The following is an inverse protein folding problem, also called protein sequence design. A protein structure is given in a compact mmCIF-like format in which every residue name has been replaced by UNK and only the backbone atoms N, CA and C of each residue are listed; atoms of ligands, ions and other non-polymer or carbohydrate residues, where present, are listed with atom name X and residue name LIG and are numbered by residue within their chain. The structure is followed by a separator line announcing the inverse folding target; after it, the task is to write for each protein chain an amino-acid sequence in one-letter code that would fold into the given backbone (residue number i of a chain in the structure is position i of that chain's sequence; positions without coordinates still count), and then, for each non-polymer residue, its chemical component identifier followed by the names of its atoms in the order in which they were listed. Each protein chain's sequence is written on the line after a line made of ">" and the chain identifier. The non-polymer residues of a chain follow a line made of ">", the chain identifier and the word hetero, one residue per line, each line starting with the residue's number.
data_IF_775005023764
#
_entry.id   IF_775005023764
#
_cell.length_a   1.000
_cell.length_b   1.000
_cell.length_c   1.000
_cell.angle_alpha   90.00
_cell.angle_beta   90.00
_cell.angle_gamma   90.00
#
_symmetry.space_group_name_H-M   'P 1'
#
loop_
_entity.id
_entity.type
_entity.pdbx_description
1 polymer ?
#
# COMPACT_ATOMS: atom_id res chain seq x y z
N UNK A 1 -9.86 -23.06 7.74
CA UNK A 1 -9.28 -24.67 7.01
C UNK A 1 -8.77 -23.98 5.71
N UNK A 2 -7.62 -23.62 5.00
CA UNK A 2 -6.77 -23.27 3.92
C UNK A 2 -8.02 -24.09 2.57
N UNK A 3 -8.52 -23.73 1.78
CA UNK A 3 -9.47 -24.13 0.52
C UNK A 3 -8.13 -24.04 -0.11
N UNK A 4 -7.57 -25.44 -0.43
CA UNK A 4 -6.70 -25.39 -1.31
C UNK A 4 -7.18 -25.92 -2.88
N UNK A 5 -6.61 -24.92 -4.17
CA UNK A 5 -7.22 -24.96 -5.16
C UNK A 5 -6.59 -26.22 -5.56
N UNK A 6 -8.10 -27.29 -5.99
CA UNK A 6 -6.96 -28.36 -6.92
C UNK A 6 -6.35 -28.38 -8.28
N UNK A 7 -5.60 -28.55 -8.67
CA UNK A 7 -4.56 -28.46 -9.26
C UNK A 7 -4.62 -29.85 -10.29
N UNK A 8 -4.61 -29.45 -11.20
CA UNK A 8 -4.41 -30.60 -12.63
C UNK A 8 -3.06 -30.76 -12.95
N UNK A 9 -2.76 -31.74 -13.82
CA UNK A 9 -1.33 -32.36 -14.45
C UNK A 9 -1.15 -30.57 -15.41
N UNK A 10 0.01 -30.10 -14.69
CA UNK A 10 0.54 -28.58 -15.86
C UNK A 10 0.33 -27.57 -15.48
N UNK A 11 -0.74 -27.55 -14.05
CA UNK A 11 -1.04 -26.49 -13.78
C UNK A 11 -0.50 -25.92 -12.66
N UNK A 12 -0.70 -24.58 -12.26
CA UNK A 12 0.07 -23.99 -11.17
C UNK A 12 -1.08 -22.70 -10.78
N UNK A 13 -1.42 -22.58 -9.23
CA UNK A 13 -1.67 -21.69 -8.44
C UNK A 13 -1.09 -19.97 -8.56
N UNK A 14 -2.09 -19.15 -9.48
CA UNK A 14 -1.67 -17.50 -9.31
C UNK A 14 -2.82 -17.58 -8.68
N UNK A 15 -2.80 -16.32 -8.09
CA UNK A 15 -3.21 -15.47 -6.88
C UNK A 15 -3.58 -14.13 -7.52
N UNK A 16 -4.86 -12.77 -7.60
CA UNK A 16 -5.40 -12.31 -8.17
C UNK A 16 -5.89 -11.78 -7.35
N UNK A 17 -6.34 -10.13 -7.69
CA UNK A 17 -7.64 -9.43 -6.87
C UNK A 17 -8.48 -9.13 -7.86
N UNK A 18 -9.46 -8.98 -7.55
CA UNK A 18 -11.18 -8.53 -8.07
C UNK A 18 -11.38 -7.01 -6.99
N UNK A 19 -11.97 -6.08 -7.54
CA UNK A 19 -12.39 -5.41 -6.62
C UNK A 19 -14.19 -5.42 -7.02
N UNK A 20 -14.47 -5.62 -5.72
CA UNK A 20 -15.47 -5.46 -5.59
C UNK A 20 -16.57 -4.04 -4.82
N UNK A 21 -17.93 -3.97 -4.87
CA UNK A 21 -18.46 -2.95 -4.31
C UNK A 21 -19.50 -3.21 -2.90
N UNK A 22 -19.51 -2.69 -1.64
CA UNK A 22 -20.39 -3.55 -1.46
C UNK A 22 -21.47 -2.65 -1.24
N UNK A 23 -22.93 -2.91 -1.61
CA UNK A 23 -24.09 -1.89 -1.98
C UNK A 23 -25.16 -1.53 -0.85
N UNK A 24 -25.00 -2.76 0.12
CA UNK A 24 -26.23 -3.14 0.50
C UNK A 24 -25.56 -3.98 1.81
N UNK A 25 -26.09 -4.63 3.18
CA UNK A 25 -25.85 -5.90 3.83
C UNK A 25 -27.19 -5.70 4.43
N UNK A 26 -27.40 -7.19 4.78
CA UNK A 26 -28.56 -7.67 5.32
C UNK A 26 -28.10 -8.16 6.65
N UNK A 27 -28.96 -7.56 8.03
CA UNK A 27 -28.40 -7.63 9.66
C UNK A 27 -28.76 -9.33 9.35
N UNK A 28 -28.29 -10.27 9.96
CA UNK A 28 -28.46 -11.83 9.80
C UNK A 28 -29.68 -11.75 11.03
N UNK A 29 -29.26 -11.94 12.42
CA UNK A 29 -30.35 -11.79 13.34
C UNK A 29 -31.82 -11.03 13.25
N UNK A 30 -31.94 -9.90 12.71
CA UNK A 30 -33.53 -9.40 12.56
C UNK A 30 -33.91 -8.94 10.87
N UNK A 31 -33.27 -9.64 9.55
CA UNK A 31 -33.75 -9.05 8.60
C UNK A 31 -33.89 -7.77 7.91
N UNK A 32 -32.92 -7.12 9.04
CA UNK A 32 -32.96 -5.47 8.44
C UNK A 32 -31.83 -4.95 7.52
N UNK A 33 -32.08 -4.37 6.18
CA UNK A 33 -31.66 -4.23 5.34
C UNK A 33 -30.73 -3.00 5.75
N UNK A 34 -29.28 -3.22 6.22
CA UNK A 34 -28.67 -1.87 5.98
C UNK A 34 -28.15 -1.06 4.47
N UNK A 35 -28.64 -0.23 4.46
CA UNK A 35 -28.72 1.01 3.29
C UNK A 35 -26.27 0.80 3.03
N UNK A 36 -26.51 1.30 1.93
CA UNK A 36 -24.74 1.76 1.37
C UNK A 36 -23.89 2.42 2.25
N UNK A 37 -24.80 3.57 2.61
CA UNK A 37 -24.71 4.89 3.90
C UNK A 37 -24.24 3.99 5.15
N UNK A 38 -25.62 2.85 5.56
CA UNK A 38 -24.85 2.56 6.73
C UNK A 38 -23.96 1.43 7.31
N UNK A 39 -23.75 0.36 6.23
CA UNK A 39 -22.94 -0.35 5.83
C UNK A 39 -21.00 0.42 5.98
N UNK A 40 -21.22 1.55 5.21
CA UNK A 40 -19.63 2.71 5.21
C UNK A 40 -19.91 3.03 6.04
N UNK A 41 -20.71 3.04 6.93
CA UNK A 41 -20.66 4.33 8.43
C UNK A 41 -20.17 2.93 9.66
N UNK A 42 -20.93 1.86 9.42
CA UNK A 42 -20.30 0.71 10.72
C UNK A 42 -18.72 0.03 10.23
N UNK A 43 -18.55 -0.03 8.83
CA UNK A 43 -17.25 -0.60 8.39
C UNK A 43 -15.90 1.01 9.05
N UNK A 44 -16.72 2.21 8.45
CA UNK A 44 -15.53 3.06 8.82
C UNK A 44 -15.44 3.41 10.30
N UNK A 45 -16.09 3.29 11.46
CA UNK A 45 -15.72 3.05 12.25
C UNK A 45 -15.10 1.97 12.32
N UNK A 46 -15.42 0.66 12.16
CA UNK A 46 -14.09 -0.47 12.51
C UNK A 46 -12.68 0.41 11.76
N UNK A 47 -12.75 0.53 10.84
CA UNK A 47 -12.04 0.67 10.13
C UNK A 47 -11.00 1.85 10.62
N UNK A 48 -11.24 2.88 11.41
CA UNK A 48 -11.02 4.11 12.11
C UNK A 48 -10.29 3.45 13.28
N UNK A 49 -11.16 2.74 14.12
CA UNK A 49 -10.63 1.57 14.96
C UNK A 49 -9.18 0.98 15.30
N UNK A 50 -9.56 0.05 14.03
CA UNK A 50 -8.01 -0.83 13.38
C UNK A 50 -7.17 0.26 12.93
N UNK A 51 -6.80 1.18 12.55
CA UNK A 51 -5.71 1.69 11.65
C UNK A 51 -5.67 3.12 12.97
N UNK A 52 -6.15 3.35 14.15
CA UNK A 52 -5.73 4.03 15.23
C UNK A 52 -5.18 3.13 16.12
N UNK A 53 -5.25 2.14 17.21
CA UNK A 53 -4.43 0.64 16.96
C UNK A 53 -3.26 0.09 16.79
N UNK A 54 -3.41 0.41 15.12
CA UNK A 54 -2.27 -0.07 14.47
C UNK A 54 -0.85 0.86 14.04
N UNK A 55 -1.42 2.21 14.20
CA UNK A 55 -1.04 3.79 14.42
C UNK A 55 -0.23 3.75 15.58
N UNK A 56 -0.54 3.80 16.65
CA UNK A 56 0.19 3.66 18.12
C UNK A 56 1.16 2.35 18.27
N UNK A 57 0.58 1.48 17.67
CA UNK A 57 1.68 -0.26 17.67
C UNK A 57 2.65 0.49 16.77
N UNK A 58 2.29 0.65 15.80
CA UNK A 58 4.14 0.99 14.61
C UNK A 58 4.26 2.34 15.34
N UNK A 59 3.84 3.49 15.71
CA UNK A 59 4.91 4.36 16.32
C UNK A 59 5.69 4.00 17.41
N UNK A 60 4.89 3.13 18.37
CA UNK A 60 5.88 2.32 19.51
C UNK A 60 6.70 1.85 19.00
N UNK A 61 6.76 1.15 18.32
CA UNK A 61 8.25 0.21 17.53
C UNK A 61 8.60 0.81 16.44
N UNK A 62 8.90 2.38 16.23
CA UNK A 62 9.75 3.09 15.11
C UNK A 62 10.47 3.09 15.69
N UNK A 63 11.61 2.19 15.70
CA UNK A 63 13.45 2.49 16.19
C UNK A 63 14.16 1.31 15.63
N UNK A 64 15.28 1.68 15.08
CA UNK A 64 16.61 0.56 15.01
C UNK A 64 16.15 -0.91 15.92
N UNK A 65 15.88 -1.03 17.09
CA UNK A 65 16.06 -2.17 17.73
C UNK A 65 15.24 -3.50 17.29
N UNK A 66 13.68 -2.44 17.73
CA UNK A 66 12.62 -3.28 17.40
C UNK A 66 12.87 -3.50 15.52
N UNK A 67 12.92 -3.00 14.70
CA UNK A 67 12.72 -3.35 13.66
C UNK A 67 14.00 -4.29 13.17
N UNK A 68 15.20 -4.34 13.76
CA UNK A 68 16.34 -5.29 13.53
C UNK A 68 15.93 -6.55 14.58
N UNK A 69 15.14 -6.40 15.20
CA UNK A 69 14.50 -7.98 15.85
C UNK A 69 13.16 -8.54 15.16
N UNK A 70 12.48 -7.59 14.63
CA UNK A 70 11.36 -8.20 13.72
C UNK A 70 12.04 -9.25 12.36
N UNK A 71 13.03 -8.15 12.19
CA UNK A 71 14.02 -8.33 10.58
C UNK A 71 14.73 -9.92 10.91
N UNK A 72 15.22 -9.60 12.27
CA UNK A 72 15.96 -10.95 12.46
C UNK A 72 15.18 -12.49 12.31
N UNK A 73 13.91 -12.71 12.24
CA UNK A 73 12.75 -13.84 11.85
C UNK A 73 13.32 -14.57 13.21
N UNK A 74 13.69 -14.42 14.18
CA UNK A 74 13.57 -14.83 15.53
C UNK A 74 13.32 -13.55 16.94
N UNK A 75 12.95 -14.76 18.16
CA UNK A 75 12.56 -14.33 19.17
C UNK A 75 13.48 -14.16 19.98
N UNK A 76 13.91 -13.64 21.08
CA UNK A 76 14.69 -13.55 22.22
C UNK A 76 15.15 -15.05 22.41
N UNK A 77 14.56 -16.45 22.44
CA UNK A 77 15.04 -17.76 22.41
C UNK A 77 15.52 -18.30 21.18
N UNK A 78 15.47 -17.95 20.08
CA UNK A 78 16.25 -18.14 18.72
C UNK A 78 14.96 -18.59 17.85
N UNK A 79 13.76 -18.84 18.65
CA UNK A 79 12.53 -19.41 17.32
C UNK A 79 12.33 -18.32 16.57
N UNK A 80 12.25 -19.20 15.65
CA UNK A 80 11.67 -18.60 13.98
C UNK A 80 10.10 -17.96 14.23
N UNK A 81 10.12 -16.81 14.08
CA UNK A 81 8.89 -15.86 14.08
C UNK A 81 7.78 -16.45 13.01
N UNK A 82 6.32 -16.32 13.39
CA UNK A 82 5.47 -16.72 12.07
C UNK A 82 5.69 -16.21 10.90
N UNK A 83 5.05 -16.11 10.02
CA UNK A 83 5.13 -15.65 8.50
C UNK A 83 4.01 -14.87 8.74
N UNK A 84 2.91 -15.32 9.62
CA UNK A 84 1.48 -14.26 9.71
C UNK A 84 2.41 -12.63 10.58
N UNK A 85 2.23 -11.88 10.03
CA UNK A 85 3.04 -10.55 11.38
C UNK A 85 2.39 -10.73 12.19
N UNK A 86 0.67 -10.62 12.83
CA UNK A 86 0.08 -10.18 14.32
C UNK A 86 0.28 -11.23 15.09
N UNK A 87 1.07 -12.92 14.45
CA UNK A 87 1.59 -13.70 15.44
C UNK A 87 2.82 -13.43 16.02
N UNK A 88 3.62 -13.16 14.82
CA UNK A 88 5.10 -12.58 15.06
C UNK A 88 5.15 -11.43 15.80
N UNK A 89 4.09 -10.40 15.97
CA UNK A 89 4.14 -9.53 16.70
C UNK A 89 4.12 -10.05 18.18
N UNK A 90 2.70 -10.84 18.32
CA UNK A 90 2.42 -11.75 19.86
C UNK A 90 3.74 -12.63 20.15
N UNK A 91 4.33 -13.08 19.27
CA UNK A 91 5.52 -13.98 19.89
C UNK A 91 6.40 -12.94 21.07
N UNK A 92 6.64 -11.96 19.88
CA UNK A 92 7.65 -10.57 20.09
C UNK A 92 7.24 -9.92 21.93
N UNK A 93 5.81 -10.10 22.17
CA UNK A 93 5.35 -9.40 23.12
C UNK A 93 4.41 -8.32 23.01
N UNK A 94 4.65 -7.70 21.76
CA UNK A 94 4.32 -6.53 20.97
C UNK A 94 2.71 -6.32 20.90
N UNK A 95 1.98 -5.54 21.58
CA UNK A 95 0.48 -6.19 21.36
C UNK A 95 -0.05 -4.20 21.61
N UNK A 96 -1.70 -4.21 21.61
CA UNK A 96 -2.13 -3.47 21.42
C UNK A 96 -3.54 -3.09 22.45
N UNK A 97 -4.60 -2.34 22.52
CA UNK A 97 -5.42 -2.68 23.65
C UNK A 97 -6.20 -1.76 22.93
N UNK A 98 -7.93 -1.66 22.60
CA UNK A 98 -8.78 -0.95 22.09
C UNK A 98 -8.86 -0.20 22.73
N UNK A 99 -9.22 1.29 22.51
CA UNK A 99 -9.31 2.63 24.09
C UNK A 99 -9.94 1.69 25.08
N UNK A 100 -10.03 2.53 26.18
CA UNK A 100 -10.84 2.42 27.62
C UNK A 100 -12.55 2.40 26.85
N UNK A 101 -12.93 1.89 27.49
CA UNK A 101 -14.71 1.21 27.44
C UNK A 101 -15.02 0.96 26.22
N UNK A 102 -13.97 0.49 25.18
CA UNK A 102 -14.87 -0.41 24.07
C UNK A 102 -14.14 -1.58 24.25
N UNK A 103 -15.43 -2.67 24.03
CA UNK A 103 -15.09 -4.20 23.90
C UNK A 103 -15.31 -4.92 22.21
N UNK A 104 -13.92 -5.43 21.98
CA UNK A 104 -13.96 -6.08 20.58
C UNK A 104 -13.55 -7.50 20.59
N UNK A 105 -14.08 -8.16 19.70
CA UNK A 105 -13.27 -9.14 19.31
C UNK A 105 -12.28 -9.52 19.26
N UNK A 106 -11.18 -9.79 19.69
CA UNK A 106 -9.28 -10.45 19.40
C UNK A 106 -9.26 -10.51 18.04
N UNK A 107 -9.93 -10.77 16.80
CA UNK A 107 -9.70 -10.27 15.74
C UNK A 107 -9.66 -9.25 15.08
N UNK A 108 -10.80 -8.29 15.84
CA UNK A 108 -10.14 -6.77 15.89
C UNK A 108 -9.02 -6.12 15.71
N UNK A 109 -8.41 -7.00 17.01
CA UNK A 109 -6.57 -6.56 17.40
C UNK A 109 -5.78 -7.16 16.30
N UNK A 110 -6.01 -8.37 16.04
CA UNK A 110 -5.27 -9.01 15.01
C UNK A 110 -5.04 -8.49 13.70
N UNK A 111 -6.03 -7.67 13.11
CA UNK A 111 -6.24 -6.94 11.97
C UNK A 111 -4.90 -5.89 12.07
N UNK A 112 -4.90 -5.12 13.14
CA UNK A 112 -4.08 -3.78 12.95
C UNK A 112 -3.38 -4.48 13.73
N UNK A 113 -2.39 -5.78 14.84
CA UNK A 113 -1.56 -6.50 14.61
C UNK A 113 -0.84 -6.18 13.16
N UNK A 114 -1.70 -7.25 12.57
CA UNK A 114 -1.21 -7.66 11.11
C UNK A 114 -0.90 -6.22 10.44
N UNK A 115 -1.51 -5.29 10.03
CA UNK A 115 -1.15 -3.76 9.50
C UNK A 115 0.29 -3.45 10.21
N UNK A 116 0.16 -3.40 11.56
CA UNK A 116 1.07 -3.01 12.20
C UNK A 116 2.78 -3.39 11.43
N UNK A 117 2.61 -4.91 11.95
CA UNK A 117 3.74 -5.83 11.74
C UNK A 117 4.25 -5.89 10.43
N UNK A 118 3.39 -5.71 9.12
CA UNK A 118 3.74 -5.87 7.49
C UNK A 118 4.71 -4.66 7.47
N UNK A 119 4.07 -3.11 8.04
CA UNK A 119 4.44 -2.01 7.93
C UNK A 119 6.14 -1.88 8.35
N UNK A 120 5.84 -2.55 9.81
CA UNK A 120 7.05 -2.16 10.58
C UNK A 120 7.95 -3.57 10.08
N UNK A 121 7.86 -4.83 9.51
CA UNK A 121 8.78 -5.46 8.16
C UNK A 121 9.03 -4.60 7.63
N UNK A 122 8.21 -4.09 6.37
CA UNK A 122 8.84 -3.46 5.24
C UNK A 122 9.99 -2.12 5.92
N UNK A 123 9.82 -1.76 7.01
CA UNK A 123 10.83 -0.61 7.15
C UNK A 123 12.51 -1.15 6.85
N UNK A 124 12.86 -2.49 7.32
CA UNK A 124 14.07 -3.31 7.85
C UNK A 124 14.74 -2.30 6.13
N UNK A 125 14.24 -3.02 5.37
CA UNK A 125 14.68 -2.57 3.74
C UNK A 125 15.11 -1.03 3.59
N UNK A 126 14.16 0.35 4.38
CA UNK A 126 14.87 1.71 4.10
C UNK A 126 15.90 1.55 5.29
N UNK A 127 15.77 1.17 5.85
CA UNK A 127 16.74 1.27 7.43
C UNK A 127 18.06 0.94 6.56
N UNK A 128 18.19 -0.56 6.15
CA UNK A 128 19.70 -1.15 5.15
C UNK A 128 20.00 0.30 4.64
N UNK A 129 19.31 1.20 3.88
CA UNK A 129 19.50 1.71 2.31
C UNK A 129 19.86 2.91 2.77
N UNK A 130 19.20 3.66 4.40
CA UNK A 130 19.65 4.80 5.02
C UNK A 130 21.21 4.61 5.66
N UNK A 131 20.98 3.44 6.08
CA UNK A 131 22.43 2.85 6.85
C UNK A 131 23.47 3.30 6.07
N UNK A 132 23.66 2.50 4.93
CA UNK A 132 24.49 2.20 3.88
C UNK A 132 24.51 3.64 3.39
N UNK A 133 23.62 4.42 2.93
CA UNK A 133 23.88 5.46 2.56
C UNK A 133 24.46 6.81 3.36
N UNK A 134 24.53 6.58 4.97
CA UNK A 134 24.98 7.28 5.49
C UNK A 134 26.44 7.00 6.44
N UNK A 135 26.58 5.54 6.10
CA UNK A 135 28.03 5.11 6.22
C UNK A 135 29.15 5.93 5.33
N UNK A 136 28.44 6.04 3.89
CA UNK A 136 29.00 6.49 2.57
C UNK A 136 28.67 7.96 2.20
N UNK A 137 28.24 8.38 3.15
CA UNK A 137 27.70 10.08 2.89
C UNK A 137 28.42 10.93 1.95
N UNK A 138 28.58 10.98 0.74
CA UNK A 138 29.75 11.83 -0.14
C UNK A 138 29.61 13.22 0.03
N UNK A 139 30.89 13.88 -0.38
CA UNK A 139 31.16 14.66 -0.22
C UNK A 139 30.40 16.22 -0.36
N UNK A 140 30.42 15.58 -1.98
CA UNK A 140 28.86 16.74 -2.68
C UNK A 140 27.60 15.21 -2.30
N UNK A 141 26.27 15.62 -2.07
CA UNK A 141 25.05 15.20 -1.83
C UNK A 141 24.55 15.28 -3.34
N UNK A 142 24.90 16.54 -4.40
CA UNK A 142 24.28 16.45 -5.61
C UNK A 142 24.89 15.63 -6.34
N UNK A 143 25.93 14.96 -6.62
CA UNK A 143 26.83 14.41 -7.43
C UNK A 143 27.67 13.73 -7.02
N UNK A 144 27.56 11.97 -6.49
CA UNK A 144 28.80 11.22 -6.30
C UNK A 144 29.49 10.54 -7.66
N UNK A 145 31.16 10.78 -6.97
CA UNK A 145 32.33 10.22 -8.22
C UNK A 145 31.74 8.68 -8.13
N UNK A 146 32.53 7.84 -9.04
CA UNK A 146 32.43 6.32 -9.53
C UNK A 146 32.51 5.81 -8.33
N UNK A 147 34.04 5.94 -6.94
CA UNK A 147 34.11 5.27 -6.54
C UNK A 147 32.85 5.26 -5.31
N UNK A 148 32.52 6.68 -4.81
CA UNK A 148 31.38 6.87 -4.13
C UNK A 148 30.01 6.16 -4.25
N UNK A 149 30.11 6.10 -5.76
CA UNK A 149 28.75 4.64 -6.25
C UNK A 149 29.24 3.36 -5.72
N UNK A 150 30.45 3.14 -6.18
CA UNK A 150 31.00 1.78 -5.78
C UNK A 150 30.38 1.25 -4.03
N UNK A 151 30.79 2.26 -3.07
CA UNK A 151 31.17 2.07 -1.99
C UNK A 151 29.49 2.02 -1.66
N UNK A 152 28.92 3.05 -1.56
CA UNK A 152 27.41 2.79 -1.14
C UNK A 152 26.50 1.50 -1.88
N UNK A 153 26.99 1.42 -2.98
CA UNK A 153 26.48 -0.09 -3.40
C UNK A 153 26.70 -1.25 -2.57
N UNK A 154 27.97 -1.07 -2.44
CA UNK A 154 28.52 -2.04 -1.53
C UNK A 154 28.09 -2.26 0.17
N UNK A 155 28.20 -1.12 0.45
CA UNK A 155 27.41 -1.16 1.67
C UNK A 155 26.00 -1.14 1.97
N UNK A 156 25.21 -1.68 0.93
CA UNK A 156 23.76 -1.54 1.20
C UNK A 156 23.13 -3.21 0.68
N UNK A 157 22.80 -3.93 1.51
CA UNK A 157 22.55 -5.52 1.29
C UNK A 157 21.44 -5.34 -0.04
N UNK A 158 22.60 -5.99 -1.01
CA UNK A 158 22.09 -5.68 -2.22
C UNK A 158 21.62 -4.90 -2.89
N UNK A 159 22.88 -3.65 -3.10
CA UNK A 159 22.91 -2.78 -3.48
C UNK A 159 23.41 -2.52 -4.96
N UNK A 160 24.03 -3.62 -5.12
CA UNK A 160 24.51 -4.06 -7.02
C UNK A 160 23.19 -3.65 -7.79
N UNK A 161 22.71 -4.22 -7.37
CA UNK A 161 21.33 -4.83 -8.14
C UNK A 161 19.83 -3.28 -7.87
N UNK A 162 20.25 -2.50 -6.83
CA UNK A 162 19.80 -1.16 -6.73
C UNK A 162 19.86 -0.22 -7.75
N UNK A 163 18.31 0.36 -8.51
CA UNK A 163 18.83 1.28 -8.97
C UNK A 163 18.98 2.74 -8.56
N UNK A 164 20.13 3.50 -9.31
CA UNK A 164 20.69 4.52 -9.17
C UNK A 164 19.98 5.46 -8.60
N UNK A 165 18.61 5.86 -9.05
CA UNK A 165 17.65 6.56 -8.62
C UNK A 165 17.03 6.77 -6.96
N UNK A 166 16.98 5.24 -6.81
CA UNK A 166 16.72 5.26 -5.51
C UNK A 166 17.64 5.90 -4.18
N UNK A 167 18.72 5.26 -4.43
CA UNK A 167 20.39 5.76 -3.76
C UNK A 167 19.87 7.03 -3.88
N UNK A 168 19.84 7.98 -4.92
CA UNK A 168 20.23 9.64 -5.23
C UNK A 168 18.81 10.27 -4.38
N UNK A 169 17.40 9.50 -4.48
CA UNK A 169 16.40 9.71 -4.18
C UNK A 169 16.67 9.86 -2.29
N UNK A 170 17.10 8.80 -1.66
CA UNK A 170 17.64 8.88 -0.86
C UNK A 170 18.47 10.35 0.03
N UNK A 171 19.76 10.24 -0.53
CA UNK A 171 20.58 10.82 -0.47
C UNK A 171 20.24 12.39 -0.77
N UNK A 172 19.17 12.65 -1.53
CA UNK A 172 18.78 14.30 -1.39
C UNK A 172 17.79 14.44 -0.30
N UNK A 173 17.02 13.38 -0.19
CA UNK A 173 16.36 13.34 1.41
C UNK A 173 17.12 13.47 2.45
N UNK A 174 18.05 12.64 2.70
CA UNK A 174 19.47 12.91 4.05
C UNK A 174 19.84 14.52 3.91
N UNK A 175 20.14 14.86 2.63
CA UNK A 175 20.53 16.16 2.66
C UNK A 175 19.28 17.30 2.88
N UNK A 176 18.05 17.14 2.26
CA UNK A 176 16.98 18.16 3.03
C UNK A 176 16.85 17.95 4.65
N UNK A 177 17.17 17.11 5.41
CA UNK A 177 17.86 16.87 6.41
C UNK A 177 18.44 17.56 7.21
N UNK A 178 19.52 17.47 6.66
CA UNK A 178 21.30 18.37 6.82
C UNK A 178 20.68 19.96 6.82
N UNK A 179 19.85 20.24 5.58
CA UNK A 179 20.23 21.55 5.79
C UNK A 179 18.86 22.32 6.81
N UNK A 180 18.07 21.46 7.20
CA UNK A 180 17.29 21.73 8.07
C UNK A 180 17.73 21.65 9.61
N UNK A 181 18.72 20.81 9.96
CA UNK A 181 19.24 20.40 11.28
C UNK A 181 20.83 20.51 11.56
N UNK A 182 21.37 20.72 10.12
CA UNK A 182 22.72 20.34 10.65
C UNK A 182 23.91 20.22 10.40
N UNK A 183 23.00 18.83 10.76
CA UNK A 183 23.78 17.46 10.74
C UNK A 183 23.01 16.55 10.43
N UNK A 184 23.70 14.96 9.84
CA UNK A 184 23.44 13.94 9.73
C UNK A 184 22.21 13.54 10.61
N UNK A 185 20.90 12.78 10.36
CA UNK A 185 20.52 11.73 10.95
C UNK A 185 21.03 10.81 11.49
N UNK A 186 20.94 10.22 12.78
CA UNK A 186 20.98 9.14 13.07
C UNK A 186 20.32 8.01 11.98
N UNK A 187 19.74 7.96 11.97
CA UNK A 187 18.75 6.42 11.24
C UNK A 187 17.95 7.04 10.45
N UNK A 188 16.97 5.70 9.96
CA UNK A 188 15.64 6.25 9.25
C UNK A 188 14.67 6.56 9.94
N UNK A 189 14.70 6.25 11.30
CA UNK A 189 13.29 6.68 12.32
C UNK A 189 13.44 8.06 12.66
N UNK A 190 14.62 8.78 12.46
CA UNK A 190 14.87 10.09 12.45
C UNK A 190 14.71 10.53 10.98
N UNK A 191 14.78 10.25 10.32
CA UNK A 191 14.93 10.86 8.87
C UNK A 191 13.62 10.93 8.37
N UNK A 192 12.36 9.68 9.04
CA UNK A 192 11.31 9.74 8.52
C UNK A 192 10.40 9.41 9.92
N UNK A 193 9.35 10.34 9.31
CA UNK A 193 7.84 10.24 10.53
C UNK A 193 7.99 8.35 10.40
N UNK A 194 6.78 7.80 11.37
CA UNK A 194 6.35 6.79 11.86
C UNK A 194 5.36 6.75 10.51
N UNK A 195 5.27 5.57 9.44
CA UNK A 195 4.46 5.90 8.38
C UNK A 195 3.10 5.36 8.73
N UNK A 196 2.08 6.49 8.16
CA UNK A 196 0.56 6.07 8.23
C UNK A 196 0.36 5.26 7.88
N UNK A 197 -0.76 4.50 8.55
CA UNK A 197 -1.62 3.40 8.54
C UNK A 197 -2.72 3.60 7.68
N UNK A 198 -2.88 2.55 6.67
CA UNK A 198 -3.99 2.57 5.66
C UNK A 198 -5.32 2.16 6.56
N UNK A 199 -6.23 2.86 6.38
CA UNK A 199 -7.83 2.92 6.52
C UNK A 199 -8.20 2.03 5.92
N UNK A 200 -8.11 0.47 6.74
CA UNK A 200 -8.63 -0.56 5.99
C UNK A 200 -8.52 -1.54 7.27
N UNK A 201 -9.34 -2.76 6.55
CA UNK A 201 -9.73 -4.44 6.99
C UNK A 201 -9.26 -5.24 6.84
N UNK A 202 -8.03 -5.40 6.92
CA UNK A 202 -7.48 -6.66 6.50
C UNK A 202 -8.53 -8.45 7.05
N UNK A 203 -9.20 -8.79 6.73
CA UNK A 203 -10.25 -9.68 6.86
C UNK A 203 -9.39 -11.23 6.76
N UNK A 204 -8.44 -11.45 5.83
CA UNK A 204 -7.65 -12.40 5.96
C UNK A 204 -6.79 -12.74 6.92
N UNK A 205 -6.71 -11.81 7.56
CA UNK A 205 -5.88 -11.78 9.37
C UNK A 205 -7.55 -12.37 10.50
N UNK A 206 -8.15 -12.78 9.86
CA UNK A 206 -9.33 -13.06 11.16
C UNK A 206 -9.69 -14.58 10.47
N UNK A 207 -10.32 -15.25 11.38
CA UNK A 207 -11.35 -16.48 10.98
C UNK A 207 -12.83 -16.44 11.00
N UNK A 208 -12.70 -17.37 10.70
CA UNK A 208 -15.13 -17.60 10.34
C UNK A 208 -15.53 -16.87 11.95
N UNK A 209 -15.13 -16.76 12.85
CA UNK A 209 -15.58 -15.85 14.39
C UNK A 209 -15.75 -14.31 13.91
N UNK A 210 -14.66 -13.83 12.72
CA UNK A 210 -15.10 -12.90 12.39
C UNK A 210 -15.67 -12.28 11.02
N UNK A 211 -15.24 -13.29 10.44
CA UNK A 211 -16.09 -12.97 8.54
C UNK A 211 -15.51 -14.74 7.92
N UNK A 212 -16.76 -14.58 7.26
CA UNK A 212 -16.71 -15.88 5.98
C UNK A 212 -17.05 -15.41 4.58
N UNK A 213 -16.62 -15.80 3.82
CA UNK A 213 -16.95 -15.37 2.31
C UNK A 213 -17.08 -17.44 1.61
N UNK A 214 -18.21 -17.08 0.95
CA UNK A 214 -19.04 -18.34 0.20
C UNK A 214 -19.17 -17.59 -1.13
N UNK A 215 -19.36 -18.62 -2.21
CA UNK A 215 -20.03 -17.91 -3.59
C UNK A 215 -21.70 -18.53 -3.21
N UNK A 216 -22.75 -17.20 -3.95
CA UNK A 216 -23.61 -17.51 -4.17
C UNK A 216 -24.60 -18.78 -5.07
N UNK A 217 -25.76 -18.93 -4.81
CA UNK A 217 -25.97 -19.78 -5.79
C UNK A 217 -25.99 -19.16 -6.88
N UNK A 218 -25.86 -18.26 -7.36
CA UNK A 218 -26.14 -17.29 -8.86
C UNK A 218 -24.53 -17.32 -9.27
N UNK A 219 -23.90 -17.98 -10.61
CA UNK A 219 -23.00 -17.39 -11.01
C UNK A 219 -22.54 -15.82 -10.84
N UNK A 220 -20.96 -15.65 -10.69
CA UNK A 220 -21.03 -14.57 -10.24
C UNK A 220 -21.50 -13.69 -9.31
N UNK A 221 -21.60 -14.22 -8.68
CA UNK A 221 -22.23 -13.67 -7.34
C UNK A 221 -21.17 -14.14 -5.83
N UNK A 222 -20.76 -13.43 -4.53
CA UNK A 222 -20.43 -14.20 -3.60
C UNK A 222 -21.25 -13.23 -2.52
N UNK A 223 -21.40 -14.22 -1.03
CA UNK A 223 -21.61 -13.82 0.36
C UNK A 223 -20.70 -13.72 1.05
N UNK A 224 -20.18 -12.26 1.29
CA UNK A 224 -19.47 -11.84 2.28
C UNK A 224 -20.18 -11.67 3.80
N UNK A 225 -19.94 -12.53 4.79
CA UNK A 225 -20.60 -12.11 6.18
C UNK A 225 -19.77 -11.62 7.20
N UNK A 226 -19.95 -10.89 7.91
CA UNK A 226 -18.70 -10.42 8.66
C UNK A 226 -19.38 -9.98 9.85
N UNK A 227 -18.40 -9.83 11.00
CA UNK A 227 -19.06 -8.94 12.07
C UNK A 227 -18.97 -7.87 12.35
N UNK A 228 -19.90 -6.66 12.11
CA UNK A 228 -20.07 -5.40 12.52
C UNK A 228 -20.60 -4.60 13.64
N UNK A 229 -20.28 -3.93 14.30
CA UNK A 229 -20.81 -3.02 15.42
C UNK A 229 -22.17 -2.38 15.12
N UNK A 230 -23.22 -2.90 15.97
CA UNK A 230 -24.24 -2.09 16.06
C UNK A 230 -24.33 -0.44 16.53
N UNK A 231 -23.60 0.15 16.98
CA UNK A 231 -23.11 1.24 17.54
C UNK A 231 -21.99 1.80 17.75
N UNK A 232 -21.71 3.07 17.43
CA UNK A 232 -20.17 3.71 18.02
C UNK A 232 -19.93 2.81 19.17
N UNK A 233 -18.26 2.95 19.66
CA UNK A 233 -18.04 2.31 20.48
C UNK A 233 -18.76 1.31 21.23
N UNK A 234 -18.93 0.26 21.19
CA UNK A 234 -19.21 -1.07 21.21
C UNK A 234 -18.94 -1.19 22.75
N UNK A 235 -19.67 -1.34 24.14
CA UNK A 235 -19.26 -1.95 25.08
C UNK A 235 -19.55 -3.44 25.50
N UNK A 236 -20.01 -4.10 24.64
CA UNK A 236 -20.21 -5.05 25.08
C UNK A 236 -20.03 -6.44 23.88
N UNK A 237 -20.01 -7.16 24.32
CA UNK A 237 -20.06 -8.43 22.29
C UNK A 237 -21.92 -8.53 21.84
N UNK A 238 -22.36 -7.94 23.08
CA UNK A 238 -23.86 -7.88 22.27
C UNK A 238 -23.71 -6.90 21.41
N UNK A 239 -23.15 -5.90 21.29
CA UNK A 239 -22.90 -4.57 20.45
C UNK A 239 -22.65 -4.91 19.18
N UNK A 240 -22.37 -6.42 18.67
CA UNK A 240 -21.71 -6.68 17.36
C UNK A 240 -22.72 -7.54 16.68
N UNK A 241 -22.99 -7.46 15.99
CA UNK A 241 -23.90 -8.37 14.78
C UNK A 241 -23.61 -8.93 13.39
N UNK A 242 -23.96 -9.96 13.30
CA UNK A 242 -23.28 -10.37 11.86
C UNK A 242 -24.68 -9.77 11.11
N UNK A 243 -23.54 -9.80 9.68
CA UNK A 243 -24.21 -8.32 8.77
C UNK A 243 -23.64 -9.91 7.14
N UNK A 244 -24.95 -10.04 6.33
CA UNK A 244 -24.46 -10.58 5.27
C UNK A 244 -24.72 -9.41 4.08
N UNK A 245 -23.23 -9.34 3.88
CA UNK A 245 -22.96 -8.79 2.10
C UNK A 245 -22.84 -9.12 0.98
N UNK A 246 -23.64 -8.96 0.17
CA UNK A 246 -23.70 -9.45 -0.99
C UNK A 246 -22.01 -8.84 -2.05
N UNK A 247 -22.14 -9.09 -3.08
CA UNK A 247 -20.65 -9.33 -3.54
C UNK A 247 -21.39 -9.77 -5.29
N UNK A 248 -21.09 -8.48 -6.47
CA UNK A 248 -21.32 -8.64 -7.31
C UNK A 248 -19.46 -9.05 -8.27
N UNK A 249 -19.34 -10.77 -8.55
CA UNK A 249 -17.84 -10.63 -8.71
C UNK A 249 -17.77 -10.54 -10.04
N UNK A 250 -16.43 -10.11 -11.01
CA UNK A 250 -16.52 -9.49 -11.87
C UNK A 250 -16.44 -11.18 -12.91
N UNK A 251 -16.82 -11.01 -13.98
CA UNK A 251 -16.11 -12.06 -15.35
C UNK A 251 -14.53 -12.75 -15.27
N UNK A 252 -13.99 -11.36 -14.92
CA UNK A 252 -12.70 -12.02 -14.80
C UNK A 252 -12.36 -13.43 -13.71
N UNK A 253 -13.10 -13.59 -12.58
CA UNK A 253 -13.25 -14.22 -11.66
C UNK A 253 -13.86 -15.59 -11.78
N UNK A 254 -13.04 -16.44 -12.66
CA UNK A 254 -13.67 -18.20 -13.24
C UNK A 254 -14.42 -18.64 -11.74
N UNK A 255 -15.23 -19.37 -11.86
CA UNK A 255 -16.71 -20.02 -11.28
C UNK A 255 -15.85 -20.88 -10.22
N UNK A 256 -14.59 -21.57 -10.88
CA UNK A 256 -13.45 -22.42 -9.74
C UNK A 256 -12.76 -21.95 -8.91
N UNK A 257 -12.41 -20.25 -8.87
CA UNK A 257 -11.45 -19.75 -8.65
C UNK A 257 -12.12 -19.99 -6.72
N UNK A 258 -11.15 -20.12 -5.87
CA UNK A 258 -11.21 -19.85 -4.62
C UNK A 258 -11.06 -18.71 -4.32
N UNK A 259 -12.22 -18.20 -3.52
CA UNK A 259 -12.38 -17.15 -3.27
C UNK A 259 -11.50 -16.84 -1.53
N UNK A 260 -10.96 -15.57 -1.15
CA UNK A 260 -10.20 -15.72 0.07
C UNK A 260 -11.15 -14.42 0.47
N UNK A 261 -11.01 -14.20 2.16
CA UNK A 261 -11.29 -12.93 2.80
C UNK A 261 -10.78 -11.69 1.93
N UNK A 262 -12.13 -10.83 1.60
CA UNK A 262 -11.25 -9.73 0.90
C UNK A 262 -10.61 -8.39 2.15
N UNK A 263 -9.67 -7.60 1.48
CA UNK A 263 -9.35 -6.36 2.53
C UNK A 263 -10.74 -5.60 2.11
N UNK A 264 -11.13 -4.72 3.58
CA UNK A 264 -11.82 -4.00 3.13
C UNK A 264 -11.78 -2.34 3.25
N UNK A 265 -12.09 -1.60 2.62
CA UNK A 265 -11.58 -0.14 2.99
C UNK A 265 -12.76 1.05 2.61
N UNK A 266 -12.81 2.26 3.09
CA UNK A 266 -13.42 3.22 2.73
C UNK A 266 -13.24 4.07 1.66
N UNK A 267 -14.12 4.32 0.44
CA UNK A 267 -13.52 5.18 -0.79
C UNK A 267 -15.02 5.87 -1.09
N UNK A 268 -14.71 7.28 -1.00
CA UNK A 268 -16.12 7.77 -1.55
C UNK A 268 -16.88 7.74 -0.53
N UNK A 269 -17.27 7.84 0.55
CA UNK A 269 -18.38 6.91 1.24
C UNK A 269 -18.92 5.75 0.99
N UNK A 270 -18.03 4.88 -0.15
CA UNK A 270 -18.77 3.60 -0.26
C UNK A 270 -17.50 2.58 0.69
N UNK A 271 -18.45 1.27 0.69
CA UNK A 271 -17.21 0.00 1.04
C UNK A 271 -16.63 -0.58 -0.18
N UNK A 272 -15.07 -0.81 -0.70
CA UNK A 272 -14.55 -0.92 -1.41
C UNK A 272 -14.34 -2.74 -1.01
N UNK A 273 -14.51 -3.53 -1.36
CA UNK A 273 -13.96 -4.57 -0.80
C UNK A 273 -12.76 -5.54 -1.94
N UNK A 274 -11.37 -5.25 -1.79
CA UNK A 274 -10.49 -5.99 -2.32
C UNK A 274 -10.15 -7.66 -2.23
N UNK A 275 -10.99 -8.04 -3.29
CA UNK A 275 -11.28 -9.32 -3.50
C UNK A 275 -10.13 -10.57 -4.00
N UNK A 276 -8.78 -11.12 -2.99
CA UNK A 276 -7.89 -11.92 -3.64
C UNK A 276 -8.79 -13.30 -3.85
N UNK A 277 -8.39 -13.47 -4.93
CA UNK A 277 -8.98 -15.22 -5.27
C UNK A 277 -7.84 -16.10 -6.39
N UNK A 278 -7.68 -16.93 -5.56
CA UNK A 278 -6.45 -17.67 -6.53
C UNK A 278 -7.05 -18.88 -7.51
N UNK A 279 -7.24 -19.05 -8.34
CA UNK A 279 -7.29 -19.73 -9.68
C UNK A 279 -5.86 -20.60 -10.39
N UNK A 280 -6.13 -22.03 -11.05
CA UNK A 280 -5.52 -22.67 -11.68
C UNK A 280 -4.84 -21.76 -13.05
N UNK A 281 -3.64 -22.05 -13.05
CA UNK A 281 -3.42 -21.12 -14.78
C UNK A 281 -2.46 -22.60 -15.32
N UNK A 282 -2.22 -22.18 -16.65
CA UNK A 282 -1.22 -23.35 -17.06
C UNK A 282 0.14 -23.04 -16.32
N UNK A 283 1.26 -24.06 -16.30
CA UNK A 283 2.26 -24.32 -16.07
C UNK A 283 2.80 -23.45 -17.11
N UNK A 284 3.45 -22.62 -16.60
CA UNK A 284 4.69 -21.90 -18.03
C UNK A 284 5.85 -22.87 -18.20
N UNK A 285 5.82 -23.68 -19.05
CA UNK A 285 6.98 -24.33 -19.45
C UNK A 285 8.12 -23.35 -20.28
N UNK A 286 9.09 -24.11 -19.90
CA UNK A 286 10.14 -23.36 -20.87
C UNK A 286 10.61 -24.03 -21.74
N UNK A 287 10.04 -23.82 -22.80
CA UNK A 287 10.42 -24.00 -24.00
C UNK A 287 11.60 -22.98 -24.76
N UNK A 288 12.81 -23.17 -24.87
CA UNK A 288 13.91 -22.34 -25.24
C UNK A 288 13.74 -21.21 -26.44
N UNK A 289 12.82 -20.39 -25.51
CA UNK A 289 12.01 -19.48 -26.41
C UNK A 289 13.13 -18.13 -27.19
N UNK A 290 13.36 -18.51 -28.59
CA UNK A 290 14.45 -17.49 -29.11
C UNK A 290 13.82 -16.18 -29.64
N UNK A 291 12.55 -15.95 -28.80
CA UNK A 291 12.17 -14.68 -29.03
C UNK A 291 12.33 -13.83 -27.64
N UNK A 292 12.42 -12.72 -27.29
CA UNK A 292 12.02 -11.91 -26.21
C UNK A 292 11.58 -10.69 -26.39
N UNK A 293 10.61 -10.02 -25.58
CA UNK A 293 10.04 -9.02 -25.59
C UNK A 293 10.66 -8.43 -24.44
N UNK A 294 11.14 -7.08 -24.62
CA UNK A 294 11.69 -6.44 -23.93
C UNK A 294 10.39 -5.00 -23.77
N UNK A 295 9.55 -4.63 -22.60
CA UNK A 295 9.21 -3.86 -22.22
C UNK A 295 9.57 -2.91 -20.98
N UNK A 296 9.59 -1.38 -21.40
CA UNK A 296 10.21 -0.64 -20.58
C UNK A 296 9.40 0.60 -20.33
N UNK A 297 9.38 1.30 -19.33
CA UNK A 297 8.19 2.69 -18.76
C UNK A 297 9.99 3.50 -18.52
N UNK A 298 9.61 4.65 -19.48
CA UNK A 298 10.61 5.37 -19.21
C UNK A 298 9.56 6.87 -18.78
N UNK A 299 10.29 7.86 -18.03
CA UNK A 299 10.05 8.79 -17.26
C UNK A 299 9.46 10.05 -19.08
N UNK A 300 10.18 9.88 -19.79
CA UNK A 300 9.85 10.58 -21.22
C UNK A 300 9.32 9.75 -22.53
N UNK A 301 9.19 8.38 -22.13
CA UNK A 301 8.63 7.18 -23.11
C UNK A 301 7.86 6.48 -22.17
N UNK A 302 6.18 6.53 -21.98
CA UNK A 302 6.14 5.93 -21.14
C UNK A 302 5.48 4.54 -21.16
N UNK A 303 5.85 3.67 -22.60
CA UNK A 303 5.93 2.77 -22.62
C UNK A 303 7.02 2.11 -24.15
N UNK A 304 8.12 1.97 -23.89
CA UNK A 304 8.89 1.11 -25.08
C UNK A 304 8.65 -0.10 -25.04
N UNK A 305 8.19 -0.65 -26.09
CA UNK A 305 8.55 -2.41 -26.14
C UNK A 305 9.05 -2.39 -27.86
N UNK A 306 9.95 -3.76 -27.20
CA UNK A 306 10.10 -3.70 -28.75
C UNK A 306 10.80 -5.98 -28.68
N UNK A 307 10.56 -6.28 -29.76
CA UNK A 307 11.21 -7.81 -29.26
C UNK A 307 12.35 -8.02 -30.07
N UNK A 308 13.35 -9.21 -29.57
CA UNK A 308 14.46 -9.53 -30.27
C UNK A 308 14.30 -10.76 -30.22
N UNK A 309 15.03 -11.58 -31.35
CA UNK A 309 15.22 -13.06 -31.42
C UNK A 309 16.76 -13.65 -31.37
N UNK A 310 17.04 -14.43 -30.62
CA UNK A 310 18.26 -15.43 -30.47
C UNK A 310 18.01 -16.08 -31.79
N UNK A 311 19.02 -15.94 -32.01
CA UNK A 311 19.55 -16.72 -33.05
C UNK A 311 20.14 -18.29 -32.84
N UNK A 312 20.53 -19.44 -33.24
CA UNK A 312 21.34 -20.82 -33.11
C UNK A 312 22.92 -20.31 -32.98
N UNK A 313 23.66 -19.74 -33.43
CA UNK A 313 24.35 -18.88 -33.47
C UNK A 313 24.52 -17.97 -32.67
N UNK A 314 23.70 -17.44 -31.30
CA UNK A 314 24.10 -17.04 -30.31
C UNK A 314 23.53 -15.16 -30.60
N UNK A 315 23.01 -15.07 -31.70
CA UNK A 315 23.30 -13.73 -32.46
C UNK A 315 22.35 -12.81 -31.79
N UNK A 316 22.00 -11.67 -31.67
CA UNK A 316 20.59 -11.08 -31.39
C UNK A 316 20.03 -10.20 -32.21
N UNK A 317 19.16 -10.52 -32.78
CA UNK A 317 18.39 -9.38 -33.85
C UNK A 317 17.18 -8.92 -33.10
N UNK A 318 17.01 -7.36 -33.46
CA UNK A 318 15.74 -6.58 -33.35
C UNK A 318 14.21 -7.30 -33.87
N UNK A 319 13.67 -7.45 -34.09
CA UNK A 319 12.31 -7.82 -34.68
C UNK A 319 11.52 -6.21 -34.61
N UNK A 320 11.77 -6.00 -35.67
CA UNK A 320 10.63 -4.25 -36.74
C UNK A 320 11.45 -3.34 -35.37
N UNK A 321 10.80 -2.18 -35.97
CA UNK A 321 10.98 -0.97 -35.23
C UNK A 321 10.66 -0.88 -33.49
N UNK A 322 9.94 -1.65 -33.54
CA UNK A 322 9.44 -1.44 -32.01
C UNK A 322 8.35 -0.72 -31.67
N UNK A 323 7.34 -0.67 -30.71
CA UNK A 323 6.60 0.01 -30.00
C UNK A 323 6.87 1.39 -28.90
N UNK A 324 6.19 2.03 -29.37
CA UNK A 324 6.90 3.65 -28.41
C UNK A 324 5.45 4.28 -28.16
N UNK A 325 4.93 4.38 -26.22
CA UNK A 325 3.82 5.35 -26.21
C UNK A 325 4.42 6.81 -25.52
N UNK A 326 4.84 7.68 -26.58
CA UNK A 326 5.58 8.84 -26.20
C UNK A 326 3.98 9.59 -25.70
N UNK A 327 4.23 10.10 -24.30
CA UNK A 327 3.19 11.02 -23.97
C UNK A 327 3.71 12.76 -23.52
N UNK A 328 4.78 12.64 -24.54
CA UNK A 328 5.32 13.85 -23.62
C UNK A 328 4.94 15.18 -23.68
N UNK A 329 3.67 15.69 -24.34
CA UNK A 329 2.62 16.82 -23.76
C UNK A 329 1.84 16.45 -22.88
N UNK A 330 1.53 15.50 -22.42
CA UNK A 330 0.59 15.29 -21.42
C UNK A 330 2.17 15.38 -20.06
N UNK A 331 3.31 14.59 -19.78
CA UNK A 331 4.12 14.77 -18.97
C UNK A 331 4.27 16.36 -18.75
N UNK A 332 4.42 17.34 -19.77
CA UNK A 332 5.23 18.07 -19.57
C UNK A 332 4.16 19.35 -18.81
N UNK A 333 2.75 19.06 -19.29
CA UNK A 333 1.62 19.42 -18.35
C UNK A 333 1.45 19.20 -16.93
N UNK A 334 1.73 17.78 -16.64
CA UNK A 334 2.35 17.38 -15.33
C UNK A 334 3.23 18.39 -14.61
N UNK A 335 4.34 18.36 -15.46
CA UNK A 335 5.02 18.58 -14.79
C UNK A 335 5.54 20.29 -14.52
N UNK A 336 4.56 20.81 -15.01
CA UNK A 336 4.09 22.35 -14.97
C UNK A 336 3.08 22.38 -13.87
N UNK A 337 2.25 21.70 -13.76
CA UNK A 337 1.31 21.25 -12.55
C UNK A 337 1.82 21.25 -11.65
N UNK A 338 2.62 20.46 -11.26
CA UNK A 338 3.43 20.16 -10.26
C UNK A 338 4.56 21.45 -9.67
N UNK A 339 5.06 21.87 -10.57
CA UNK A 339 5.93 22.87 -10.21
C UNK A 339 5.19 23.95 -9.54
N UNK A 340 3.62 24.40 -10.38
CA UNK A 340 2.70 25.22 -9.83
C UNK A 340 2.12 24.87 -8.69
N UNK A 341 1.76 23.45 -8.47
CA UNK A 341 1.25 22.94 -6.54
C UNK A 341 2.48 23.43 -6.07
N UNK A 342 4.09 23.22 -6.02
CA UNK A 342 4.85 23.32 -5.45
C UNK A 342 5.18 25.04 -4.81
N UNK A 343 4.60 25.83 -5.99
CA UNK A 343 4.71 26.96 -5.69
C UNK A 343 3.53 27.38 -4.46
N UNK A 344 2.31 26.74 -5.03
CA UNK A 344 1.29 27.48 -4.05
C UNK A 344 1.20 26.80 -2.96
N UNK A 345 1.51 25.42 -2.48
CA UNK A 345 2.28 24.96 -1.63
C UNK A 345 2.80 25.72 -0.42
N UNK A 346 4.01 26.29 -1.09
CA UNK A 346 5.15 27.36 -0.88
C UNK A 346 4.94 28.26 0.09
N UNK A 347 3.88 29.22 -0.77
CA UNK A 347 3.14 30.26 -0.36
C UNK A 347 2.03 30.32 0.62
N UNK A 348 0.98 29.16 0.16
CA UNK A 348 -0.17 28.46 1.72
C UNK A 348 1.30 28.29 3.18
N UNK A 349 1.79 27.81 3.20
CA UNK A 349 3.07 27.55 4.27
C UNK A 349 3.56 28.81 4.80
N UNK A 350 4.04 29.44 3.66
CA UNK A 350 4.48 31.32 4.40
C UNK A 350 3.27 31.65 5.02
N UNK A 351 2.31 32.12 4.21
CA UNK A 351 0.45 32.35 4.62
C UNK A 351 0.25 31.52 6.48
N UNK A 352 0.35 30.89 6.57
CA UNK A 352 0.07 30.07 7.66
C UNK A 352 0.58 30.87 8.93
N UNK A 353 2.19 30.64 8.28
CA UNK A 353 2.90 31.19 9.58
C UNK A 353 3.61 32.48 9.94
N UNK A 354 2.74 33.52 8.52
CA UNK A 354 2.43 34.78 9.38
C UNK A 354 1.13 35.03 9.52
N UNK A 355 -0.19 33.72 9.46
CA UNK A 355 -1.11 34.44 10.40
C UNK A 355 -1.17 33.67 11.93
N UNK A 356 -0.09 33.04 12.57
CA UNK A 356 0.57 32.20 13.70
C UNK A 356 -0.68 32.34 15.05
N UNK A 357 -1.77 31.95 14.75
CA UNK A 357 -3.34 31.71 15.10
C UNK A 357 -3.94 33.06 15.26
N UNK A 358 -3.45 34.05 14.64
CA UNK A 358 -4.40 35.16 15.46
C UNK A 358 -5.44 34.41 14.57
N UNK A 359 -6.38 35.11 15.38
CA UNK A 359 -7.99 35.47 14.82
C UNK A 359 -8.15 36.87 14.18
N UNK A 360 -8.78 36.70 12.78
CA UNK A 360 -8.49 37.85 12.12
C UNK A 360 -7.48 38.46 11.31
N UNK A 361 -6.47 37.75 11.03
CA UNK A 361 -5.78 37.70 10.52
C UNK A 361 -6.12 38.36 8.79
N UNK A 362 -5.37 40.03 8.14
CA UNK A 362 -5.88 39.89 6.72
C UNK A 362 -5.74 39.22 5.84
N UNK A 363 -4.52 37.93 5.92
CA UNK A 363 -4.19 37.32 5.08
C UNK A 363 -5.14 35.72 4.96
N UNK A 364 -6.08 35.59 6.19
CA UNK A 364 -6.86 34.20 5.99
C UNK A 364 -7.93 34.27 4.72
N UNK A 365 -8.72 35.41 4.04
CA UNK A 365 -9.03 35.51 2.76
C UNK A 365 -8.14 34.94 1.72
N UNK A 366 -7.09 35.11 1.91
CA UNK A 366 -6.24 35.15 0.50
C UNK A 366 -5.80 34.08 0.62
N UNK A 367 -5.36 33.70 2.05
CA UNK A 367 -4.87 31.87 2.22
C UNK A 367 -6.02 30.50 1.87
N UNK A 368 -7.54 31.07 2.26
CA UNK A 368 -8.43 30.62 2.03
C UNK A 368 -8.45 29.97 0.52
N UNK A 369 -8.46 31.67 -0.20
CA UNK A 369 -8.57 31.32 -1.83
C UNK A 369 -7.30 30.12 -2.44
N UNK A 370 -6.17 30.47 -2.11
CA UNK A 370 -4.62 29.71 -2.22
C UNK A 370 -4.93 28.23 -1.99
N UNK A 371 -5.90 27.77 -0.71
CA UNK A 371 -6.10 26.95 -0.44
C UNK A 371 -7.41 25.74 -1.73
N UNK A 372 -8.14 26.65 -2.23
CA UNK A 372 -8.82 26.24 -3.23
C UNK A 372 -8.62 26.09 -4.34
N UNK A 373 -7.34 26.97 -4.71
CA UNK A 373 -6.30 26.81 -5.99
C UNK A 373 -5.59 25.69 -6.35
N UNK A 374 -4.79 25.37 -4.47
CA UNK A 374 -4.39 24.18 -4.19
C UNK A 374 -4.74 22.96 -4.83
N UNK A 375 -6.76 22.76 -4.51
CA UNK A 375 -7.45 21.73 -4.82
C UNK A 375 -7.85 21.54 -6.06
N UNK A 376 -7.54 22.73 -6.67
CA UNK A 376 -7.80 22.62 -8.27
C UNK A 376 -6.77 21.84 -8.78
N UNK A 377 -5.51 22.61 -8.91
CA UNK A 377 -4.88 22.04 -9.48
C UNK A 377 -4.32 20.53 -9.03
N UNK A 378 -4.47 19.88 -8.09
CA UNK A 378 -4.64 18.43 -7.67
C UNK A 378 -5.22 17.59 -8.16
N UNK A 379 -7.07 18.65 -8.56
CA UNK A 379 -7.71 17.86 -9.46
C UNK A 379 -7.26 17.99 -11.12
N UNK A 380 -6.90 18.98 -11.17
CA UNK A 380 -6.10 18.65 -12.36
C UNK A 380 -5.45 17.93 -12.87
N UNK A 381 -4.46 18.02 -11.70
CA UNK A 381 -3.29 16.43 -11.76
C UNK A 381 -3.90 15.36 -11.63
N UNK A 382 -4.57 14.73 -10.94
CA UNK A 382 -5.40 13.50 -10.95
C UNK A 382 -6.05 13.38 -11.96
N UNK A 383 -6.66 13.98 -12.60
CA UNK A 383 -7.86 13.88 -13.91
C UNK A 383 -6.52 13.68 -15.30
N UNK A 384 -5.44 14.14 -15.54
CA UNK A 384 -4.36 14.44 -16.16
C UNK A 384 -3.82 12.56 -16.15
N UNK A 385 -3.68 12.06 -15.00
CA UNK A 385 -3.31 11.09 -14.81
C UNK A 385 -4.20 9.82 -14.88
N UNK A 386 -5.20 10.08 -14.49
CA UNK A 386 -6.98 9.74 -15.18
C UNK A 386 -6.58 9.22 -16.61
N UNK A 387 -6.67 10.08 -17.28
CA UNK A 387 -6.77 10.29 -18.82
C UNK A 387 -5.59 9.79 -19.34
N UNK A 388 -4.20 9.41 -18.26
CA UNK A 388 -3.38 9.14 -19.11
C UNK A 388 -3.46 7.42 -18.76
N UNK A 389 -3.92 7.12 -17.95
CA UNK A 389 -3.79 5.35 -17.75
C UNK A 389 -5.15 5.02 -18.67
N UNK A 390 -6.06 5.93 -18.42
CA UNK A 390 -7.19 5.42 -19.58
C UNK A 390 -6.36 5.26 -21.41
N UNK A 391 -5.63 6.43 -21.66
CA UNK A 391 -4.92 6.22 -22.61
C UNK A 391 -3.88 4.71 -23.14
N UNK A 392 -2.99 4.47 -21.71
CA UNK A 392 -1.84 3.67 -21.66
C UNK A 392 -2.48 2.70 -21.54
N UNK A 393 -4.26 2.08 -21.42
CA UNK A 393 -4.69 1.05 -21.92
C UNK A 393 -5.98 0.56 -22.80
N UNK A 394 -5.92 1.73 -23.43
CA UNK A 394 -5.82 1.37 -24.84
C UNK A 394 -4.95 1.11 -25.64
#
# INVERSE_FOLDING_TARGET
>A
MSRRLPLGEGETARTACARGLLRAGVVEKTGEMLSAAALAERVGWAVDLVSGMAGELTAGHWNTTDVDVLASGEDAGGRKLPSNAWMALRRLGWTVAPPEGIKVNDRIVRMAQEQAGRALRSAKWRADLTAGVLATWPVGPAKRSPDEWDQVREAIPGGTFLPSPVIQSHTRQIAVFVRKHGRLPVDVFELEPAPRIARMLLLSACDEQQATIARGDEPGRALLRLQLPTRPAPASYRDWTWVACPIALPPTVSTDAVLHLPTLRIHQAKVRADLAYTHAVPKPRRSGHVVALGVDWGLNTLLSAGAARLHDDGTITVLGAGAMFRAAGVLAKQHRLRRQGEHLHGKADHYQRLINERDEHALSGPQAVLAEEIRRVSARRSNLNDALARSAAR
#
